data_IF_556976941477
#
_entry.id   IF_556976941477
#
_cell.length_a   1.000
_cell.length_b   1.000
_cell.length_c   1.000
_cell.angle_alpha   90.00
_cell.angle_beta   90.00
_cell.angle_gamma   90.00
#
_symmetry.space_group_name_H-M   'P 1'
#
loop_
_entity.id
_entity.type
_entity.pdbx_description
1 polymer ?
#
# COMPACT_ATOMS: atom_id res chain seq x y z
N UNK A 1 18.80 34.00 -32.37
CA UNK A 1 18.77 32.31 -32.60
C UNK A 1 18.03 32.09 -31.93
N UNK A 2 16.58 31.40 -31.96
CA UNK A 2 15.92 31.00 -30.55
C UNK A 2 15.85 29.42 -30.87
N UNK A 3 16.20 29.10 -29.74
CA UNK A 3 16.29 27.99 -29.21
C UNK A 3 14.94 26.64 -29.66
N UNK A 4 15.07 25.82 -30.26
CA UNK A 4 14.28 25.23 -30.33
C UNK A 4 13.83 24.26 -29.05
N UNK A 5 12.74 24.46 -28.78
CA UNK A 5 12.72 23.69 -27.56
C UNK A 5 12.36 22.08 -27.52
N UNK A 6 12.14 21.24 -27.01
CA UNK A 6 12.67 19.75 -27.25
C UNK A 6 11.08 19.13 -28.03
N UNK A 7 11.54 18.85 -28.93
CA UNK A 7 10.47 17.82 -29.97
C UNK A 7 9.40 17.37 -29.14
N UNK A 8 8.51 17.73 -28.91
CA UNK A 8 7.69 17.05 -28.01
C UNK A 8 6.97 15.75 -28.93
N UNK A 9 7.24 15.72 -30.26
CA UNK A 9 6.64 14.34 -30.68
C UNK A 9 7.46 13.28 -31.19
N UNK A 10 8.86 13.19 -29.78
CA UNK A 10 9.55 12.26 -30.01
C UNK A 10 9.06 11.30 -28.77
N UNK A 11 7.95 11.36 -28.22
CA UNK A 11 7.82 10.85 -27.21
C UNK A 11 6.08 10.27 -27.57
N UNK A 12 5.84 10.66 -28.24
CA UNK A 12 4.08 10.53 -28.66
C UNK A 12 2.84 11.47 -27.78
N UNK A 13 1.92 10.93 -27.95
CA UNK A 13 0.96 12.14 -27.68
C UNK A 13 0.92 11.45 -25.85
N UNK A 14 1.11 12.80 -25.00
CA UNK A 14 0.72 12.87 -23.43
C UNK A 14 -0.24 11.76 -22.91
N UNK A 15 -0.14 10.46 -22.57
CA UNK A 15 -1.42 9.59 -21.66
C UNK A 15 -1.98 10.80 -20.58
N UNK A 16 -3.06 11.03 -21.04
CA UNK A 16 -4.25 11.91 -20.15
C UNK A 16 -5.15 11.02 -18.73
N UNK A 17 -5.03 9.62 -18.98
CA UNK A 17 -5.32 9.33 -18.09
C UNK A 17 -4.85 8.97 -16.58
N UNK A 18 -5.58 9.62 -15.56
CA UNK A 18 -4.48 9.44 -14.30
C UNK A 18 -5.26 8.75 -13.58
N UNK A 19 -4.52 8.28 -12.66
CA UNK A 19 -4.89 7.41 -11.42
C UNK A 19 -4.69 8.19 -10.12
N UNK A 20 -5.39 7.96 -9.28
CA UNK A 20 -5.48 8.82 -7.61
C UNK A 20 -5.37 7.65 -7.04
N UNK A 21 -4.07 7.73 -6.26
CA UNK A 21 -4.06 6.66 -5.35
C UNK A 21 -4.10 7.70 -4.02
N UNK A 22 -4.60 7.08 -2.68
CA UNK A 22 -4.72 7.55 -1.22
C UNK A 22 -3.53 6.27 -0.46
N UNK A 23 -3.18 6.74 0.43
CA UNK A 23 -2.77 5.91 1.75
C UNK A 23 -3.30 6.51 2.76
N UNK A 24 -4.05 5.63 3.84
CA UNK A 24 -3.88 6.06 5.19
C UNK A 24 -3.86 5.24 6.18
N UNK A 25 -3.20 4.89 7.41
CA UNK A 25 -3.33 4.34 8.44
C UNK A 25 -4.59 5.07 9.42
N UNK A 26 -5.44 3.88 9.67
CA UNK A 26 -6.63 4.65 10.11
C UNK A 26 -6.40 4.41 11.50
N UNK A 27 -5.55 3.66 12.40
CA UNK A 27 -5.09 3.91 13.38
C UNK A 27 -6.09 2.77 14.39
N UNK A 28 -6.37 2.06 13.91
CA UNK A 28 -7.48 0.52 14.04
C UNK A 28 -8.35 0.92 15.02
N UNK A 29 -8.93 0.73 16.21
CA UNK A 29 -10.16 0.95 16.79
C UNK A 29 -9.54 1.45 18.17
N UNK A 30 -8.41 2.33 17.89
CA UNK A 30 -7.87 3.30 19.21
C UNK A 30 -8.56 4.39 19.28
N UNK A 31 -8.57 4.93 20.17
CA UNK A 31 -9.36 5.98 20.82
C UNK A 31 -11.31 5.97 20.98
N UNK A 32 -11.62 6.92 20.29
CA UNK A 32 -13.28 7.23 20.29
C UNK A 32 -13.81 6.62 18.59
N UNK A 33 -12.85 5.51 18.43
CA UNK A 33 -13.07 4.68 17.15
C UNK A 33 -14.69 5.00 16.36
N UNK A 34 -15.82 4.82 17.24
CA UNK A 34 -17.42 5.08 16.90
C UNK A 34 -17.35 6.49 16.19
N UNK A 35 -16.87 7.64 16.64
CA UNK A 35 -16.83 9.07 16.38
C UNK A 35 -15.87 9.08 15.13
N UNK A 36 -14.85 8.60 15.67
CA UNK A 36 -13.92 8.92 13.82
C UNK A 36 -14.44 7.56 12.63
N UNK A 37 -15.17 6.99 12.84
CA UNK A 37 -15.67 5.86 11.52
C UNK A 37 -16.29 6.74 10.32
N UNK A 38 -17.09 6.94 10.87
CA UNK A 38 -18.23 8.15 9.86
C UNK A 38 -17.37 9.82 9.19
N UNK A 39 -16.49 10.10 9.86
CA UNK A 39 -15.64 11.24 9.97
C UNK A 39 -14.33 10.81 8.33
N UNK A 40 -13.67 9.15 8.75
CA UNK A 40 -13.34 8.72 7.96
C UNK A 40 -13.39 8.09 6.70
N UNK A 41 -14.60 7.77 6.77
CA UNK A 41 -16.00 7.46 4.99
C UNK A 41 -15.67 9.16 4.65
N UNK A 42 -16.27 9.78 5.13
CA UNK A 42 -16.61 11.56 4.16
C UNK A 42 -15.28 11.88 3.91
N UNK A 43 -14.08 11.87 4.37
CA UNK A 43 -12.48 12.22 4.01
C UNK A 43 -12.17 11.47 2.83
N UNK A 44 -12.17 9.96 2.99
CA UNK A 44 -12.50 9.01 2.16
C UNK A 44 -12.87 9.71 0.69
N UNK A 45 -14.33 9.81 0.78
CA UNK A 45 -15.26 10.05 0.03
C UNK A 45 -15.17 11.21 -0.67
N UNK A 46 -14.72 12.31 -0.06
CA UNK A 46 -13.84 13.87 -0.31
C UNK A 46 -12.73 13.82 -1.64
N UNK A 47 -11.98 12.89 -0.60
CA UNK A 47 -10.70 12.62 -1.56
C UNK A 47 -11.20 11.80 -3.09
N UNK A 48 -12.18 11.34 -2.97
CA UNK A 48 -12.27 10.58 -4.10
C UNK A 48 -10.94 9.90 -5.06
N UNK A 49 -10.48 9.28 -4.26
CA UNK A 49 -9.31 8.18 -4.94
C UNK A 49 -10.07 6.84 -5.72
N UNK A 50 -9.13 6.81 -6.25
CA UNK A 50 -9.28 5.62 -7.44
C UNK A 50 -8.80 3.91 -6.77
N UNK A 51 -7.75 4.33 -6.02
CA UNK A 51 -7.23 3.16 -5.07
C UNK A 51 -7.01 3.51 -3.73
N UNK A 52 -7.07 2.77 -2.66
CA UNK A 52 -7.16 3.46 -1.82
C UNK A 52 -6.36 2.49 -0.53
N UNK A 53 -4.90 2.31 0.04
CA UNK A 53 -3.84 2.12 0.68
C UNK A 53 -4.25 1.97 2.33
N UNK A 54 -5.08 0.87 3.00
CA UNK A 54 -5.24 1.47 4.27
C UNK A 54 -4.49 0.36 5.50
N UNK A 55 -3.81 0.95 6.09
CA UNK A 55 -3.23 0.67 7.30
C UNK A 55 -3.88 0.35 8.78
N UNK A 56 -3.33 -0.37 9.87
CA UNK A 56 -3.99 -0.70 10.61
C UNK A 56 -5.76 -0.91 10.58
N UNK A 57 -5.81 -1.86 9.60
CA UNK A 57 -7.65 -1.66 9.54
C UNK A 57 -8.37 -3.31 10.42
N UNK A 58 -8.99 -3.01 11.06
CA UNK A 58 -9.66 -3.96 12.32
C UNK A 58 -10.78 -4.45 10.85
N UNK A 59 -10.38 -6.34 11.61
CA UNK A 59 -10.89 -7.36 10.88
C UNK A 59 -11.36 -8.13 12.34
N UNK A 60 -13.10 -8.31 12.05
CA UNK A 60 -13.81 -9.38 13.08
C UNK A 60 -13.67 -10.88 12.45
N UNK A 61 -13.01 -11.46 12.67
CA UNK A 61 -12.60 -13.19 12.39
C UNK A 61 -13.58 -13.91 12.32
N UNK A 62 -14.56 -13.27 13.15
CA UNK A 62 -15.70 -14.65 13.50
C UNK A 62 -16.70 -14.49 12.55
N UNK A 63 -16.68 -13.21 11.72
CA UNK A 63 -17.50 -12.70 10.98
C UNK A 63 -16.57 -12.48 9.40
N UNK A 64 -15.72 -12.21 9.33
CA UNK A 64 -14.77 -11.65 8.38
C UNK A 64 -14.86 -10.08 7.61
N UNK A 65 -16.00 -9.59 8.87
CA UNK A 65 -15.85 -8.11 8.37
C UNK A 65 -14.91 -7.17 9.26
N UNK A 66 -14.54 -6.31 8.49
CA UNK A 66 -14.00 -4.75 8.42
C UNK A 66 -13.81 -3.71 8.55
N UNK A 67 -13.34 -2.87 9.09
CA UNK A 67 -13.29 -1.62 8.41
C UNK A 67 -12.89 -1.26 6.96
N UNK A 68 -12.42 -2.08 6.30
CA UNK A 68 -11.93 -1.99 4.95
C UNK A 68 -13.37 -2.09 4.18
N UNK A 69 -13.73 -3.52 4.35
CA UNK A 69 -14.95 -3.50 3.87
C UNK A 69 -16.44 -2.82 4.28
N UNK A 70 -16.29 -2.45 5.43
CA UNK A 70 -17.31 -1.20 5.56
C UNK A 70 -17.31 -0.45 5.01
N UNK A 71 -15.81 0.38 4.74
CA UNK A 71 -15.38 1.81 3.71
C UNK A 71 -15.59 1.36 2.49
N UNK A 72 -15.51 -0.23 1.85
CA UNK A 72 -15.39 0.03 0.71
C UNK A 72 -16.91 0.00 -0.26
N UNK A 73 -17.79 -1.06 0.78
CA UNK A 73 -19.26 -0.84 0.73
C UNK A 73 -19.95 1.03 0.58
N UNK A 74 -19.79 1.48 1.37
CA UNK A 74 -20.09 3.47 1.48
C UNK A 74 -19.61 3.72 0.32
N UNK A 75 -18.18 3.34 -0.13
CA UNK A 75 -17.60 4.19 -1.59
C UNK A 75 -18.49 3.17 -2.98
N UNK A 76 -18.39 2.21 -2.47
CA UNK A 76 -18.80 1.54 -4.22
C UNK A 76 -17.43 0.71 -4.49
N UNK A 77 -16.84 0.36 -3.79
CA UNK A 77 -15.33 0.05 -3.96
C UNK A 77 -15.21 -1.52 -4.31
N UNK A 78 -13.91 -2.23 -4.56
CA UNK A 78 -13.39 -3.45 -4.18
C UNK A 78 -12.83 -3.20 -3.37
N UNK A 79 -12.21 -5.03 -2.57
CA UNK A 79 -11.65 -4.61 -1.29
C UNK A 79 -10.74 -5.94 -1.56
N UNK A 80 -9.95 -5.98 -1.27
CA UNK A 80 -8.92 -6.86 -0.76
C UNK A 80 -7.96 -6.70 0.92
N UNK A 81 -7.89 -7.70 1.90
CA UNK A 81 -7.63 -7.59 3.06
C UNK A 81 -6.36 -8.68 3.34
N UNK A 82 -5.54 -8.51 3.85
CA UNK A 82 -4.35 -8.90 4.30
C UNK A 82 -4.10 -8.70 6.07
N UNK A 83 -4.82 -10.09 7.02
CA UNK A 83 -4.44 -10.17 8.50
C UNK A 83 -2.79 -10.33 8.64
N UNK A 84 -2.24 -9.18 9.45
CA UNK A 84 -1.08 -9.29 9.97
C UNK A 84 -1.16 -9.78 10.92
N UNK A 85 -1.51 -9.47 11.98
CA UNK A 85 -1.67 -10.06 13.11
C UNK A 85 -3.09 -10.19 14.39
N UNK A 86 -3.88 -10.68 15.02
CA UNK A 86 -4.82 -10.64 15.81
C UNK A 86 -4.70 -10.47 17.79
N UNK A 87 -5.56 -9.60 17.85
CA UNK A 87 -6.19 -9.22 19.41
C UNK A 87 -7.00 -9.93 19.85
N UNK A 88 -7.66 -10.22 20.87
CA UNK A 88 -8.59 -11.08 21.07
C UNK A 88 -9.80 -11.51 20.21
N UNK A 89 -9.48 -12.06 19.17
CA UNK A 89 -10.08 -12.00 18.41
C UNK A 89 -10.53 -10.97 16.52
N UNK A 90 -9.70 -10.07 16.76
CA UNK A 90 -10.13 -8.96 16.23
C UNK A 90 -8.35 -8.42 15.47
N UNK A 91 -8.57 -8.82 14.20
CA UNK A 91 -7.51 -8.54 13.31
C UNK A 91 -7.03 -7.34 13.03
N UNK A 92 -5.66 -7.48 12.91
CA UNK A 92 -4.69 -6.17 12.36
C UNK A 92 -4.28 -5.88 11.29
N UNK A 93 -4.70 -5.49 10.37
CA UNK A 93 -4.33 -5.43 8.64
C UNK A 93 -4.14 -5.02 7.99
N UNK A 94 -3.64 -4.78 6.93
CA UNK A 94 -3.72 -4.07 5.71
C UNK A 94 -4.29 -3.97 4.63
N UNK A 95 -5.09 -2.97 3.89
CA UNK A 95 -6.35 -3.79 2.63
C UNK A 95 -6.31 -2.37 2.02
N UNK A 96 -6.53 -2.73 0.56
CA UNK A 96 -6.73 -2.09 -0.84
C UNK A 96 -8.17 -2.18 -0.80
N UNK A 97 -8.20 -1.03 -1.44
CA UNK A 97 -9.87 -0.68 -2.01
C UNK A 97 -9.43 0.23 -3.64
N UNK A 98 -10.27 -0.63 -4.14
CA UNK A 98 -10.50 0.38 -5.53
C UNK A 98 -11.62 -0.04 -6.41
N UNK A 99 -12.04 1.29 -6.62
CA UNK A 99 -12.77 1.35 -7.62
C UNK A 99 -12.93 0.65 -9.17
N UNK A 100 -12.34 0.37 -9.43
CA UNK A 100 -12.04 -0.94 -10.52
C UNK A 100 -11.76 -2.18 -9.87
N UNK A 101 -12.40 -3.80 -10.53
CA UNK A 101 -12.29 -4.91 -9.78
C UNK A 101 -10.49 -5.27 -9.38
N UNK A 102 -10.56 -6.10 -8.16
CA UNK A 102 -9.31 -7.01 -8.18
C UNK A 102 -9.43 -7.93 -8.55
N UNK A 103 -8.98 -8.55 -9.59
CA UNK A 103 -8.84 -9.91 -10.10
C UNK A 103 -8.37 -10.95 -8.88
N UNK A 104 -6.80 -10.55 -8.66
CA UNK A 104 -6.60 -11.25 -7.98
C UNK A 104 -5.63 -10.89 -6.46
N UNK A 105 -5.47 -10.96 -5.28
CA UNK A 105 -4.20 -10.47 -4.14
C UNK A 105 -3.49 -12.12 -3.67
N UNK A 106 -2.47 -11.21 -2.74
CA UNK A 106 -1.63 -11.88 -2.72
C UNK A 106 -0.68 -11.30 -1.37
N UNK A 107 -0.36 -12.25 -0.35
CA UNK A 107 0.47 -11.34 0.85
C UNK A 107 1.27 -12.00 1.24
N UNK A 108 2.50 -11.59 1.95
CA UNK A 108 3.93 -12.37 2.87
C UNK A 108 3.70 -11.45 3.65
N UNK A 109 4.08 -12.40 4.88
CA UNK A 109 4.30 -12.15 6.32
C UNK A 109 5.78 -11.20 6.19
N UNK A 110 6.44 -10.02 6.34
CA UNK A 110 7.51 -9.18 6.33
C UNK A 110 8.37 -10.07 7.98
N UNK A 111 9.41 -10.28 7.69
CA UNK A 111 10.87 -10.66 8.94
C UNK A 111 10.32 -9.53 10.33
N UNK A 112 10.09 -10.28 11.28
CA UNK A 112 10.51 -9.81 12.60
C UNK A 112 11.33 -10.32 13.20
N UNK A 113 12.13 -10.07 14.46
CA UNK A 113 12.33 -10.64 15.44
C UNK A 113 11.33 -11.56 16.08
N UNK A 114 11.75 -12.24 16.91
CA UNK A 114 10.57 -13.39 17.23
C UNK A 114 10.45 -12.59 18.92
N UNK A 115 11.28 -11.92 19.62
CA UNK A 115 10.88 -10.98 20.46
C UNK A 115 9.83 -10.06 20.28
N UNK A 116 9.81 -9.84 19.50
CA UNK A 116 8.47 -8.78 19.06
C UNK A 116 7.35 -9.59 19.14
N UNK A 117 6.18 -8.83 19.40
CA UNK A 117 4.88 -9.86 19.02
C UNK A 117 4.36 -8.61 18.23
N UNK A 118 5.29 -8.18 17.00
CA UNK A 118 5.10 -7.20 16.30
C UNK A 118 4.46 -8.35 14.58
N UNK A 119 3.62 -8.22 13.88
CA UNK A 119 4.13 -8.86 13.03
C UNK A 119 3.18 -8.04 12.04
N UNK A 120 3.77 -8.10 10.64
CA UNK A 120 4.04 -6.83 9.44
C UNK A 120 3.54 -7.58 8.20
N UNK A 121 2.79 -7.21 7.17
CA UNK A 121 2.62 -7.84 6.06
C UNK A 121 2.99 -7.28 4.71
N UNK A 122 2.95 -7.16 3.63
CA UNK A 122 2.38 -6.51 2.36
C UNK A 122 1.55 -7.23 1.87
N UNK A 123 0.59 -6.50 1.15
CA UNK A 123 -0.18 -6.97 0.45
C UNK A 123 -0.16 -6.44 -1.02
N UNK A 124 -0.55 -7.31 -1.90
CA UNK A 124 -0.64 -7.29 -3.86
C UNK A 124 -2.18 -7.06 -3.62
N UNK A 125 -2.54 -6.13 -4.69
CA UNK A 125 -3.87 -6.18 -5.50
C UNK A 125 -3.52 -6.27 -6.82
N UNK A 126 -3.89 -7.12 -7.60
CA UNK A 126 -4.21 -6.92 -8.90
C UNK A 126 -5.57 -6.46 -8.87
N UNK A 127 -5.66 -5.01 -9.61
CA UNK A 127 -6.47 -4.19 -9.96
C UNK A 127 -6.55 -4.08 -11.87
N UNK A 128 -8.38 -4.37 -11.91
CA UNK A 128 -7.98 -4.26 -13.63
C UNK A 128 -8.64 -2.76 -13.95
N UNK A 129 -7.38 -1.83 -14.23
CA UNK A 129 -7.63 -0.22 -14.51
C UNK A 129 -8.46 -0.13 -15.78
N UNK A 130 -8.42 1.46 -16.20
CA UNK A 130 -8.86 1.77 -17.04
C UNK A 130 -7.81 1.72 -18.47
N UNK A 131 -6.97 1.65 -17.82
CA UNK A 131 -5.59 1.27 -19.32
C UNK A 131 -5.06 -0.39 -19.31
N UNK A 132 -5.72 -1.27 -18.40
CA UNK A 132 -5.11 -2.92 -18.15
C UNK A 132 -4.45 -2.67 -16.60
N UNK A 133 -4.18 -4.04 -16.46
CA UNK A 133 -3.77 -4.44 -14.74
C UNK A 133 -2.71 -3.08 -14.34
N UNK A 134 -3.21 -2.86 -13.39
CA UNK A 134 -1.92 -2.29 -12.13
C UNK A 134 -1.90 -3.39 -11.10
N UNK A 135 -0.60 -3.63 -10.60
CA UNK A 135 -0.06 -4.28 -9.13
C UNK A 135 -0.06 -2.98 -8.09
N UNK A 136 -1.14 -3.06 -7.16
CA UNK A 136 -1.02 -1.81 -6.14
C UNK A 136 -0.37 -2.88 -4.67
N UNK A 137 0.50 -2.52 -4.16
CA UNK A 137 1.08 -3.05 -2.67
C UNK A 137 0.98 -2.06 -1.63
N UNK A 138 0.39 -2.54 -0.36
CA UNK A 138 0.22 -1.91 0.28
C UNK A 138 0.89 -2.38 1.45
N UNK A 139 1.90 -1.77 2.57
CA UNK A 139 2.54 -1.76 4.10
C UNK A 139 2.28 -1.01 4.98
N UNK A 140 2.72 -2.22 6.26
CA UNK A 140 2.69 -1.05 7.40
C UNK A 140 4.38 -1.33 8.07
N UNK A 141 5.19 -0.85 8.03
CA UNK A 141 7.02 -1.09 8.69
C UNK A 141 7.01 -1.58 9.87
N UNK A 142 7.50 -1.85 10.63
CA UNK A 142 8.02 -1.91 11.66
C UNK A 142 8.40 -0.66 12.43
N UNK A 143 7.49 -0.13 13.61
CA UNK A 143 7.09 1.04 14.36
C UNK A 143 8.59 1.84 15.03
N UNK A 144 9.16 0.93 15.79
CA UNK A 144 10.27 1.51 16.27
C UNK A 144 11.36 2.85 15.66
N UNK A 145 11.71 3.35 16.15
CA UNK A 145 12.82 4.34 15.38
C UNK A 145 13.98 3.62 15.51
N UNK A 146 14.15 3.45 16.63
CA UNK A 146 16.02 2.85 16.72
C UNK A 146 16.24 1.47 15.72
N UNK A 147 15.43 0.88 15.30
CA UNK A 147 14.77 -0.31 14.30
C UNK A 147 15.22 -0.25 13.18
N UNK A 148 15.69 0.78 12.34
CA UNK A 148 16.06 0.87 10.97
C UNK A 148 16.48 -0.72 10.43
N UNK A 149 17.47 -1.22 11.01
CA UNK A 149 17.69 -2.73 10.42
C UNK A 149 17.25 -3.34 9.94
N UNK A 150 15.73 -3.54 11.20
CA UNK A 150 14.76 -4.35 10.74
C UNK A 150 13.43 -3.93 9.63
N UNK A 151 13.25 -2.54 9.37
CA UNK A 151 12.50 -1.64 8.27
C UNK A 151 13.64 -2.44 7.28
N UNK A 152 14.68 -2.06 7.25
CA UNK A 152 15.69 -2.89 6.45
C UNK A 152 15.83 -3.77 5.82
N UNK A 153 15.64 -4.90 6.74
CA UNK A 153 15.38 -6.17 6.55
C UNK A 153 13.92 -5.88 5.70
N UNK A 154 12.56 -5.64 6.58
CA UNK A 154 11.36 -5.86 5.87
C UNK A 154 11.05 -4.97 4.47
N UNK A 155 11.86 -4.14 4.11
CA UNK A 155 12.04 -3.25 2.94
C UNK A 155 12.40 -4.55 1.09
N UNK A 156 13.31 -5.21 1.72
CA UNK A 156 13.98 -5.97 0.75
C UNK A 156 13.47 -7.50 0.88
N UNK A 157 12.79 -8.05 1.51
CA UNK A 157 11.43 -8.78 1.35
C UNK A 157 10.01 -8.36 0.72
N UNK A 158 10.16 -7.00 0.66
CA UNK A 158 9.16 -6.24 0.01
C UNK A 158 9.59 -6.47 -1.57
N UNK A 159 10.94 -6.03 -1.56
CA UNK A 159 11.08 -6.00 -3.13
C UNK A 159 11.58 -7.19 -3.49
N UNK A 160 11.59 -8.38 -3.04
CA UNK A 160 11.81 -9.68 -2.99
C UNK A 160 10.35 -10.02 -3.47
N UNK A 161 9.02 -9.71 -2.79
CA UNK A 161 7.97 -9.68 -3.32
C UNK A 161 7.04 -9.34 -4.96
N UNK A 162 7.35 -7.99 -4.63
CA UNK A 162 7.00 -7.43 -5.94
C UNK A 162 8.11 -7.98 -7.35
N UNK A 163 9.26 -8.54 -7.02
CA UNK A 163 10.14 -9.03 -8.02
C UNK A 163 9.53 -10.17 -8.76
N UNK A 164 8.97 -11.36 -7.18
CA UNK A 164 8.49 -12.37 -7.71
C UNK A 164 7.00 -12.32 -8.28
N UNK A 165 6.46 -11.20 -7.79
CA UNK A 165 4.96 -11.40 -8.58
C UNK A 165 4.23 -11.34 -10.08
N UNK A 166 3.49 -11.78 -10.35
CA UNK A 166 3.02 -11.33 -11.79
C UNK A 166 3.71 -10.77 -12.70
N UNK A 167 4.46 -10.84 -14.14
CA UNK A 167 4.52 -10.06 -15.14
C UNK A 167 3.36 -8.99 -14.93
N UNK A 168 4.34 -7.27 -14.97
CA UNK A 168 3.12 -6.58 -14.96
C UNK A 168 3.53 -5.39 -16.78
N UNK A 169 2.79 -4.68 -17.08
CA UNK A 169 2.85 -4.00 -18.26
C UNK A 169 3.32 -2.37 -17.32
N UNK A 170 2.77 -2.26 -16.62
CA UNK A 170 3.12 -0.93 -15.83
C UNK A 170 3.79 -0.81 -14.45
N UNK A 171 4.50 -0.03 -14.01
CA UNK A 171 5.06 0.02 -12.75
C UNK A 171 4.14 -0.11 -11.25
N UNK A 172 4.91 -0.97 -10.54
CA UNK A 172 4.27 -1.30 -9.24
C UNK A 172 4.05 0.00 -8.55
N UNK A 173 2.81 0.05 -8.03
CA UNK A 173 2.52 1.02 -6.80
C UNK A 173 2.60 0.21 -5.65
N UNK A 174 3.76 1.46 -4.93
CA UNK A 174 3.96 0.82 -3.24
C UNK A 174 3.50 2.27 -2.69
N UNK A 175 2.40 1.70 -1.09
CA UNK A 175 1.99 2.74 -0.67
C UNK A 175 2.51 2.16 0.55
N UNK A 176 2.06 2.75 1.85
CA UNK A 176 2.19 2.18 3.20
C UNK A 176 2.25 3.51 3.95
N UNK A 177 2.34 3.10 5.60
CA UNK A 177 2.89 3.60 6.71
C UNK A 177 4.31 3.00 6.78
N UNK A 178 5.51 3.66 6.42
CA UNK A 178 6.62 2.78 6.48
C UNK A 178 7.31 3.16 7.86
N UNK A 179 7.08 3.56 8.91
CA UNK A 179 7.58 3.92 10.28
C UNK A 179 8.90 4.96 9.88
N UNK A 180 9.57 5.55 8.57
CA UNK A 180 10.28 6.10 8.45
C UNK A 180 10.24 7.58 7.76
N UNK A 181 11.42 8.27 8.07
CA UNK A 181 11.51 9.49 7.47
C UNK A 181 12.03 9.73 6.15
N UNK A 182 11.66 10.37 5.07
CA UNK A 182 12.31 10.16 3.36
C UNK A 182 13.74 9.68 3.44
N UNK A 183 14.20 10.40 4.10
CA UNK A 183 16.04 10.49 4.03
C UNK A 183 16.20 9.03 5.13
N UNK A 184 15.45 8.30 5.40
CA UNK A 184 16.25 7.03 6.13
C UNK A 184 16.74 5.78 5.22
N UNK A 185 17.48 5.23 5.64
CA UNK A 185 18.28 4.17 4.68
C UNK A 185 17.54 3.54 3.79
N UNK A 186 16.09 2.81 4.62
CA UNK A 186 14.88 1.89 4.10
C UNK A 186 14.09 2.36 3.01
N UNK A 187 14.08 3.46 3.07
CA UNK A 187 13.08 4.66 2.10
C UNK A 187 14.17 4.84 1.17
N UNK A 188 15.20 5.27 1.04
CA UNK A 188 16.16 5.23 0.19
C UNK A 188 16.61 4.01 -0.50
N UNK A 189 16.62 2.84 -0.05
CA UNK A 189 16.70 1.70 -0.54
C UNK A 189 15.49 1.46 -1.57
N UNK A 190 14.28 1.68 -1.41
CA UNK A 190 13.08 1.74 -2.35
C UNK A 190 13.19 3.00 -3.37
N UNK A 191 13.87 4.17 -3.32
CA UNK A 191 13.63 4.90 -4.30
C UNK A 191 15.29 5.47 -5.10
N UNK A 192 16.04 4.38 -4.77
CA UNK A 192 17.32 4.13 -5.55
C UNK A 192 18.01 5.50 -4.87
N UNK A 193 18.40 5.59 -4.13
CA UNK A 193 19.21 6.50 -2.97
C UNK A 193 20.76 5.97 -2.40
N UNK A 194 20.04 4.51 -2.34
CA UNK A 194 21.59 3.33 -1.68
C UNK A 194 20.77 2.65 -2.54
N UNK A 195 21.63 1.36 -1.95
CA UNK A 195 21.51 0.12 -2.31
C UNK A 195 20.16 -0.57 -2.21
N UNK A 196 19.71 -1.03 -3.75
CA UNK A 196 18.28 -1.19 -3.50
C UNK A 196 17.67 -2.88 -3.05
N UNK A 197 16.15 -2.36 -2.94
CA UNK A 197 15.57 -3.63 -1.97
C UNK A 197 15.81 -4.52 -2.88
N UNK A 198 15.87 -4.47 -3.79
CA UNK A 198 15.92 -5.59 -4.81
C UNK A 198 16.84 -5.22 -6.51
N UNK A 199 17.78 -6.12 -6.88
CA UNK A 199 18.34 -5.44 -8.38
C UNK A 199 17.33 -5.46 -9.36
N UNK A 200 17.38 -4.15 -9.83
CA UNK A 200 16.72 -3.38 -10.70
C UNK A 200 14.50 -3.08 -10.42
N UNK A 201 14.69 -2.88 -9.21
CA UNK A 201 13.61 -2.42 -8.71
C UNK A 201 14.06 -1.18 -8.04
N UNK A 202 12.95 0.14 -8.33
CA UNK A 202 12.92 1.52 -7.85
C UNK A 202 11.38 1.74 -7.69
N UNK A 203 11.21 2.42 -7.04
CA UNK A 203 9.73 3.27 -6.49
C UNK A 203 9.46 4.73 -7.22
N UNK A 204 9.12 5.72 -7.55
CA UNK A 204 9.51 7.17 -8.08
C UNK A 204 8.13 7.51 -8.00
#
# INVERSE_FOLDING_TARGET
MSDPGPDASAFGDLITTTVRVATWNLWWMFGPWQERAPRIERVLADIDADVVCLQEVWVDLSTGESSASRLAEALGYHVAVANAAELEGVGFANAVLSRWPIRSSAWEALPSPAEFEEHRVVLRADVDGPRGPMQVFTTHLHWRMDHSHIRQEQVRAIGAFVAGSPDRTFPAVLCGDFNAEPDSDEVRMLVGKSATAWPGLVFF
#
